data_IF_176974569366
#
_entry.id   IF_176974569366
#
_cell.length_a   1.000
_cell.length_b   1.000
_cell.length_c   1.000
_cell.angle_alpha   90.00
_cell.angle_beta   90.00
_cell.angle_gamma   90.00
#
_symmetry.space_group_name_H-M   'P 1'
#
loop_
_entity.id
_entity.type
_entity.pdbx_description
1 polymer ?
#
# COMPACT_ATOMS: atom_id res chain seq x y z
N UNK A 1 -57.31 59.52 26.43
CA UNK A 1 -57.31 58.54 25.76
C UNK A 1 -55.72 58.23 25.38
N UNK A 2 -55.40 57.35 25.79
CA UNK A 2 -53.83 56.80 26.27
C UNK A 2 -53.96 55.55 25.60
N UNK A 3 -52.72 55.59 24.18
CA UNK A 3 -52.79 54.12 23.39
C UNK A 3 -51.60 53.35 23.44
N UNK A 4 -51.35 52.48 24.20
CA UNK A 4 -50.28 52.02 24.77
C UNK A 4 -49.99 50.92 23.00
N UNK A 5 -48.53 51.39 23.33
CA UNK A 5 -48.03 50.51 21.96
C UNK A 5 -47.02 49.20 22.82
N UNK A 6 -47.66 48.29 22.24
CA UNK A 6 -47.12 46.79 22.58
C UNK A 6 -45.71 46.56 21.78
N UNK A 7 -44.73 46.55 22.86
CA UNK A 7 -43.93 45.72 21.72
C UNK A 7 -43.77 44.33 21.79
N UNK A 8 -43.77 43.91 20.47
CA UNK A 8 -43.51 42.31 19.90
C UNK A 8 -41.99 42.07 20.21
N UNK A 9 -41.41 41.06 20.77
CA UNK A 9 -40.60 40.15 20.76
C UNK A 9 -40.43 39.32 20.09
N UNK A 10 -39.65 39.56 18.74
CA UNK A 10 -39.61 38.41 17.99
C UNK A 10 -38.07 37.32 19.06
N UNK A 11 -38.55 36.28 18.72
CA UNK A 11 -37.78 35.24 19.22
C UNK A 11 -37.48 34.69 18.23
N UNK A 12 -35.56 34.44 17.64
CA UNK A 12 -34.85 34.36 16.69
C UNK A 12 -34.65 32.82 17.04
N UNK A 13 -35.35 31.77 16.94
CA UNK A 13 -34.67 30.25 16.98
C UNK A 13 -33.48 30.07 16.30
N UNK A 14 -32.09 30.32 16.57
CA UNK A 14 -31.38 29.77 15.88
C UNK A 14 -31.30 28.62 15.66
N UNK A 15 -31.60 27.80 14.87
CA UNK A 15 -31.53 26.16 14.31
C UNK A 15 -30.31 26.19 14.22
N UNK A 16 -29.71 25.61 14.81
CA UNK A 16 -27.87 24.81 14.27
C UNK A 16 -28.25 24.10 13.42
N UNK A 17 -27.38 23.83 12.61
CA UNK A 17 -27.90 22.31 11.55
C UNK A 17 -26.86 21.51 12.02
N UNK A 18 -27.53 20.21 12.16
CA UNK A 18 -26.84 19.22 12.50
C UNK A 18 -25.76 18.65 11.96
N UNK A 19 -24.71 18.69 12.67
CA UNK A 19 -23.42 18.37 12.56
C UNK A 19 -23.44 16.97 11.85
N UNK A 20 -22.56 16.67 10.78
CA UNK A 20 -22.66 15.16 10.66
C UNK A 20 -22.63 14.04 11.71
N UNK A 21 -23.39 13.33 11.75
CA UNK A 21 -23.85 12.40 12.61
C UNK A 21 -22.62 11.08 12.46
N UNK A 22 -22.00 11.40 12.91
CA UNK A 22 -21.16 9.58 13.25
C UNK A 22 -21.73 8.37 13.62
N UNK A 23 -21.47 7.78 12.35
CA UNK A 23 -22.75 6.17 13.01
C UNK A 23 -21.06 5.82 13.34
N UNK A 24 -21.67 5.26 14.63
CA UNK A 24 -20.41 4.30 15.06
C UNK A 24 -20.22 2.77 13.59
N UNK A 25 -18.89 3.07 13.83
CA UNK A 25 -18.21 2.16 12.56
C UNK A 25 -17.37 1.09 13.39
N UNK A 26 -18.29 -0.19 12.70
CA UNK A 26 -17.74 -1.90 13.38
C UNK A 26 -17.29 -2.31 12.24
N UNK A 27 -15.76 -2.24 12.17
CA UNK A 27 -14.82 -3.04 10.85
C UNK A 27 -14.43 -4.16 11.55
N UNK A 28 -14.26 -5.09 10.61
CA UNK A 28 -13.81 -5.87 10.34
C UNK A 28 -11.82 -6.17 9.81
N UNK A 29 -11.30 -7.03 10.96
CA UNK A 29 -9.80 -6.41 11.06
C UNK A 29 -9.24 -8.25 9.67
N UNK A 30 -8.07 -8.00 9.14
CA UNK A 30 -7.84 -9.18 8.73
C UNK A 30 -7.46 -10.32 9.44
N UNK A 31 -7.52 -10.10 10.44
CA UNK A 31 -7.39 -11.48 11.89
C UNK A 31 -9.04 -11.80 11.82
N UNK A 32 -9.86 -11.41 11.32
CA UNK A 32 -11.35 -11.58 11.58
C UNK A 32 -12.22 -10.93 13.10
N UNK A 33 -10.83 -10.12 13.66
CA UNK A 33 -11.53 -9.76 15.14
C UNK A 33 -12.12 -7.85 14.65
N UNK A 34 -13.48 -7.78 15.40
CA UNK A 34 -14.49 -6.49 15.50
C UNK A 34 -13.48 -5.42 15.97
N UNK A 35 -13.38 -4.33 14.85
CA UNK A 35 -13.10 -3.09 15.68
C UNK A 35 -14.52 -2.24 15.86
N UNK A 36 -14.28 -1.53 17.20
CA UNK A 36 -15.57 -0.45 17.57
C UNK A 36 -15.41 0.73 17.73
N UNK A 37 -15.47 1.85 16.98
CA UNK A 37 -15.21 3.18 16.75
C UNK A 37 -16.45 3.97 17.19
N UNK A 38 -15.99 4.82 18.18
CA UNK A 38 -17.54 5.54 18.66
C UNK A 38 -17.08 7.35 17.72
N UNK A 39 -16.11 7.20 17.76
CA UNK A 39 -15.57 8.34 16.81
C UNK A 39 -14.77 8.50 15.66
N UNK A 40 -14.59 9.06 14.64
CA UNK A 40 -13.64 9.28 13.78
C UNK A 40 -11.94 9.57 14.30
N UNK A 41 -10.95 8.66 14.03
CA UNK A 41 -9.72 9.16 14.85
C UNK A 41 -9.52 10.13 14.31
N UNK A 42 -8.69 11.03 15.49
CA UNK A 42 -8.00 12.11 14.98
C UNK A 42 -6.53 12.26 15.57
N UNK A 43 -6.05 11.02 15.93
CA UNK A 43 -4.66 10.32 16.71
C UNK A 43 -4.07 9.26 16.10
N UNK A 44 -3.62 9.00 14.96
CA UNK A 44 -3.74 7.69 14.11
C UNK A 44 -1.63 7.64 14.01
N UNK A 45 -1.42 6.46 14.85
CA UNK A 45 -0.32 5.94 14.71
C UNK A 45 -0.07 4.73 13.65
N UNK A 46 0.88 4.45 12.69
CA UNK A 46 1.09 3.71 11.28
C UNK A 46 2.56 3.24 11.90
N UNK A 47 1.86 1.94 11.72
CA UNK A 47 3.18 0.68 11.73
C UNK A 47 3.47 0.00 10.31
N UNK A 48 3.29 0.23 9.14
CA UNK A 48 3.45 0.04 8.04
C UNK A 48 3.78 1.08 7.01
N UNK A 49 4.60 1.06 6.04
CA UNK A 49 4.62 2.38 4.53
C UNK A 49 3.42 2.15 4.32
N UNK A 50 2.95 1.21 3.80
CA UNK A 50 1.62 1.20 2.78
C UNK A 50 0.32 1.65 3.57
N UNK A 51 -0.02 1.75 5.28
CA UNK A 51 -0.79 2.17 5.75
C UNK A 51 -0.82 3.72 5.70
N UNK A 52 0.93 4.39 6.53
CA UNK A 52 1.08 5.40 6.08
C UNK A 52 0.57 6.32 4.97
N UNK A 53 0.91 5.63 3.88
CA UNK A 53 1.03 5.80 2.23
C UNK A 53 -1.32 6.20 2.33
N UNK A 54 -1.46 5.33 2.41
CA UNK A 54 -2.94 5.06 2.44
C UNK A 54 -3.41 6.17 3.02
N UNK A 55 -3.34 6.39 4.36
CA UNK A 55 -3.71 7.26 5.34
C UNK A 55 -3.44 8.55 4.49
N UNK A 56 -2.42 8.75 4.25
CA UNK A 56 -2.06 10.26 3.48
C UNK A 56 -2.49 10.57 2.20
N UNK A 57 -2.89 9.67 1.25
CA UNK A 57 -3.90 9.62 -0.47
C UNK A 57 -5.17 9.78 0.14
N UNK A 58 -5.87 9.66 1.29
CA UNK A 58 -7.21 9.54 1.68
C UNK A 58 -6.91 11.05 1.92
N UNK A 59 -6.45 11.85 2.53
CA UNK A 59 -6.13 13.27 2.58
C UNK A 59 -6.24 13.62 4.35
N UNK A 60 -5.82 12.45 4.98
CA UNK A 60 -5.81 12.58 6.27
C UNK A 60 -4.87 12.47 7.04
N UNK A 61 -3.33 12.94 6.26
CA UNK A 61 -2.18 13.25 6.47
C UNK A 61 -1.52 13.46 7.99
N UNK A 62 -2.91 14.76 8.12
CA UNK A 62 -3.17 15.21 9.47
C UNK A 62 -2.84 14.69 10.19
N UNK A 63 -3.29 13.63 10.69
CA UNK A 63 -4.22 12.82 11.89
C UNK A 63 -2.99 11.64 12.22
N UNK A 64 -1.62 11.53 11.50
CA UNK A 64 -0.68 10.98 11.75
C UNK A 64 0.29 11.59 13.01
N UNK A 65 0.36 10.74 14.27
CA UNK A 65 1.16 10.93 15.34
C UNK A 65 2.57 10.81 15.43
N UNK A 66 2.66 9.48 14.63
CA UNK A 66 3.32 8.63 14.95
C UNK A 66 3.59 7.41 13.38
N UNK A 67 4.51 7.28 13.15
CA UNK A 67 5.25 6.33 11.94
C UNK A 67 6.36 5.23 11.96
N UNK A 68 5.95 4.15 11.30
CA UNK A 68 6.99 3.23 11.27
C UNK A 68 8.22 3.72 11.03
N UNK A 69 9.37 3.13 11.15
CA UNK A 69 10.83 3.77 11.18
C UNK A 69 10.84 4.08 9.18
N UNK A 70 10.40 2.93 8.10
CA UNK A 70 10.10 2.75 7.24
C UNK A 70 9.25 3.96 6.21
N UNK A 71 8.56 4.44 7.22
CA UNK A 71 7.16 5.10 6.55
C UNK A 71 8.26 6.55 6.03
N UNK A 72 7.97 7.19 4.73
CA UNK A 72 8.98 8.06 4.55
C UNK A 72 8.35 8.87 3.39
N UNK A 73 6.84 8.55 2.64
CA UNK A 73 5.96 9.04 1.72
C UNK A 73 4.69 9.44 2.46
N UNK A 74 4.09 10.74 2.07
CA UNK A 74 4.79 11.63 1.26
C UNK A 74 6.21 12.33 2.64
N UNK A 75 6.67 13.19 1.70
CA UNK A 75 7.87 14.03 2.64
C UNK A 75 7.56 14.32 3.95
N UNK A 76 6.52 14.71 4.33
CA UNK A 76 5.57 15.57 5.57
C UNK A 76 5.99 14.70 6.72
N UNK A 77 5.61 13.18 6.21
CA UNK A 77 5.89 12.05 7.39
C UNK A 77 7.12 11.83 7.78
N UNK A 78 7.64 12.51 7.15
CA UNK A 78 9.76 12.01 7.49
C UNK A 78 9.67 13.07 9.41
N UNK A 79 9.03 13.96 9.38
CA UNK A 79 9.19 14.60 10.44
C UNK A 79 8.27 14.17 11.57
N UNK A 80 7.72 13.17 11.68
CA UNK A 80 6.84 12.63 12.73
C UNK A 80 7.65 11.87 13.68
N UNK A 81 7.16 11.30 15.25
CA UNK A 81 7.98 10.45 15.70
C UNK A 81 7.75 9.15 15.49
N UNK A 82 9.14 8.47 15.22
CA UNK A 82 9.98 7.54 15.07
C UNK A 82 9.29 6.03 16.06
N UNK A 83 8.36 5.33 15.44
CA UNK A 83 7.69 4.09 16.70
C UNK A 83 8.52 3.00 16.46
N UNK A 84 9.61 2.85 16.08
CA UNK A 84 10.30 1.14 15.44
C UNK A 84 9.65 0.68 14.13
N UNK A 85 10.26 -0.16 14.01
CA UNK A 85 10.09 -1.43 13.10
C UNK A 85 8.71 -2.62 13.25
N UNK A 86 8.78 -3.37 12.08
CA UNK A 86 8.17 -4.60 12.37
C UNK A 86 8.13 -5.80 13.52
N UNK A 87 9.88 -5.60 13.36
CA UNK A 87 10.51 -6.49 14.70
C UNK A 87 10.67 -5.75 16.30
N UNK A 88 10.82 -4.30 15.97
CA UNK A 88 11.35 -4.15 17.11
C UNK A 88 10.03 -2.55 17.51
N UNK A 89 9.38 -3.04 17.39
CA UNK A 89 7.80 -1.87 17.76
C UNK A 89 7.74 -1.08 19.14
N UNK A 90 8.16 0.04 19.19
CA UNK A 90 8.57 0.83 20.66
C UNK A 90 6.67 0.66 21.22
N UNK A 91 6.63 0.03 22.16
CA UNK A 91 5.42 -0.21 22.87
C UNK A 91 4.79 1.32 23.64
N UNK A 92 5.65 1.44 24.66
CA UNK A 92 5.99 2.85 25.49
C UNK A 92 5.78 3.96 24.64
N UNK A 93 6.64 4.08 23.52
CA UNK A 93 6.39 5.56 22.37
C UNK A 93 5.22 5.53 21.96
N UNK A 94 4.19 4.59 21.49
CA UNK A 94 3.28 4.32 20.84
C UNK A 94 2.41 5.12 21.80
N UNK A 95 1.74 4.41 23.19
CA UNK A 95 0.88 4.40 23.90
C UNK A 95 0.98 6.08 24.73
N UNK A 96 2.49 7.05 24.34
CA UNK A 96 2.61 7.83 24.73
C UNK A 96 2.40 8.79 23.96
N UNK A 97 2.12 8.50 22.65
CA UNK A 97 1.49 9.16 21.72
C UNK A 97 0.39 9.26 21.75
N UNK A 98 -0.45 8.54 22.52
CA UNK A 98 -1.92 8.40 22.74
C UNK A 98 -2.94 8.61 21.35
N UNK A 99 -2.75 7.29 20.65
CA UNK A 99 -3.62 7.42 19.53
C UNK A 99 -5.12 7.30 20.15
N UNK A 100 -6.05 7.43 19.33
CA UNK A 100 -7.34 6.87 18.96
C UNK A 100 -7.37 5.37 18.04
N UNK A 101 -6.21 5.40 17.03
CA UNK A 101 -6.36 4.23 15.99
C UNK A 101 -5.09 3.70 15.59
N UNK A 102 -4.64 2.77 16.14
CA UNK A 102 -2.91 2.01 15.53
C UNK A 102 -3.40 1.10 14.04
N UNK A 103 -2.66 1.44 13.02
CA UNK A 103 -2.94 0.77 11.99
C UNK A 103 -1.74 0.21 11.99
N UNK A 104 -2.11 -1.52 12.02
CA UNK A 104 -0.69 -2.84 12.07
C UNK A 104 -0.53 -3.78 10.97
N UNK A 105 0.24 -4.48 10.34
CA UNK A 105 -0.22 -5.66 9.73
C UNK A 105 -0.46 -6.27 11.06
N UNK A 106 -1.26 -7.97 9.86
CA UNK A 106 -1.35 -9.22 10.85
C UNK A 106 0.06 -9.74 11.42
N UNK A 107 1.06 -9.69 11.08
CA UNK A 107 1.86 -10.55 11.24
C UNK A 107 3.15 -9.51 12.32
N UNK A 108 2.78 -7.94 12.89
CA UNK A 108 2.97 -7.47 13.72
C UNK A 108 3.32 -8.17 15.06
N UNK A 109 3.97 -8.59 15.85
CA UNK A 109 4.07 -9.19 17.01
C UNK A 109 3.59 -7.63 18.32
N UNK A 110 3.23 -6.84 17.61
CA UNK A 110 3.12 -5.50 18.60
C UNK A 110 1.48 -5.74 18.94
N UNK A 111 0.69 -6.23 17.81
CA UNK A 111 -0.59 -5.95 17.88
C UNK A 111 -0.92 -6.33 19.61
N UNK A 112 -0.99 -7.85 19.86
CA UNK A 112 -1.89 -8.36 20.93
C UNK A 112 -1.43 -7.24 22.23
N UNK A 113 0.23 -6.96 22.68
CA UNK A 113 0.69 -6.11 23.22
C UNK A 113 -0.11 -4.47 23.50
N UNK A 114 -0.50 -4.37 21.86
CA UNK A 114 -0.73 -2.66 22.26
C UNK A 114 -2.31 -3.02 22.79
N UNK A 115 -2.87 -3.96 21.70
CA UNK A 115 -4.58 -4.12 22.31
C UNK A 115 -4.71 -4.96 23.89
N UNK A 116 -3.75 -5.13 24.48
CA UNK A 116 -3.42 -5.92 26.15
C UNK A 116 -3.39 -4.12 26.76
N UNK A 117 -2.83 -3.33 26.43
CA UNK A 117 -2.31 -1.64 26.87
C UNK A 117 -4.47 -1.09 26.72
N UNK A 118 -5.07 -1.37 26.02
CA UNK A 118 -6.25 -0.74 25.82
C UNK A 118 -6.41 0.27 24.27
N UNK A 119 -5.14 -0.19 23.44
CA UNK A 119 -5.46 0.60 22.32
C UNK A 119 -6.53 0.16 21.22
N UNK A 120 -6.66 1.12 20.84
CA UNK A 120 -7.47 0.15 19.22
C UNK A 120 -6.80 -0.24 18.20
N UNK A 121 -6.31 -1.25 17.61
CA UNK A 121 -5.66 -1.64 16.42
C UNK A 121 -6.81 -1.91 15.36
N UNK A 122 -6.47 -1.69 14.19
CA UNK A 122 -7.03 -2.35 12.99
C UNK A 122 -5.84 -2.77 12.48
N UNK A 123 -5.66 -4.47 12.18
CA UNK A 123 -4.75 -4.83 11.79
C UNK A 123 -4.78 -5.60 10.01
N UNK A 124 -4.17 -5.17 9.24
CA UNK A 124 -4.81 -5.04 7.71
C UNK A 124 -3.23 -5.69 6.85
N UNK A 125 -3.04 -6.57 6.21
CA UNK A 125 -1.98 -7.35 5.24
C UNK A 125 -2.20 -7.89 4.30
N UNK A 126 -2.47 -6.89 3.23
CA UNK A 126 -3.04 -7.75 2.09
C UNK A 126 -1.95 -8.29 0.86
N UNK A 127 -2.31 -9.31 0.38
CA UNK A 127 -1.82 -10.22 -0.19
C UNK A 127 -2.22 -9.88 -1.69
N UNK A 128 -3.15 -9.89 -2.07
CA UNK A 128 -3.54 -9.59 -3.23
C UNK A 128 -4.24 -7.96 -3.50
N UNK A 129 -4.55 -7.60 -5.00
CA UNK A 129 -5.66 -6.55 -5.09
C UNK A 129 -6.49 -6.10 -4.77
N UNK A 130 -7.47 -7.38 -4.41
CA UNK A 130 -8.56 -7.55 -3.97
C UNK A 130 -8.34 -7.03 -2.40
N UNK A 131 -7.71 -7.87 -1.61
CA UNK A 131 -7.65 -7.16 -0.28
C UNK A 131 -6.73 -5.68 -0.20
N UNK A 132 -5.98 -5.41 -0.86
CA UNK A 132 -5.16 -3.84 -0.61
C UNK A 132 -6.36 -3.12 -1.24
N UNK A 133 -7.46 -3.07 -1.71
CA UNK A 133 -8.60 -2.47 -2.55
C UNK A 133 -9.10 -2.11 -1.16
N UNK A 134 -9.70 -3.39 -0.68
CA UNK A 134 -10.29 -3.71 1.13
C UNK A 134 -9.56 -2.56 2.05
N UNK A 135 -8.51 -2.80 2.10
CA UNK A 135 -7.66 -2.33 3.13
C UNK A 135 -7.42 -0.79 3.05
N UNK A 136 -7.55 -0.25 1.54
CA UNK A 136 -8.02 0.96 1.54
C UNK A 136 -9.36 2.05 1.91
N UNK A 137 -10.13 1.07 1.67
CA UNK A 137 -11.73 0.78 2.12
C UNK A 137 -12.36 0.81 3.50
N UNK A 138 -11.42 0.09 4.33
CA UNK A 138 -11.27 -0.31 5.96
C UNK A 138 -11.11 1.29 6.64
N UNK A 139 -9.39 1.73 5.91
CA UNK A 139 -9.11 2.74 6.39
C UNK A 139 -9.55 3.52 6.39
N UNK A 140 -10.10 4.08 5.05
CA UNK A 140 -11.21 5.25 4.60
C UNK A 140 -12.73 5.25 5.60
N UNK A 141 -13.08 4.10 5.78
CA UNK A 141 -14.34 4.08 6.92
C UNK A 141 -13.39 4.13 8.24
N UNK A 142 -12.77 3.51 8.66
CA UNK A 142 -12.36 3.57 9.92
C UNK A 142 -11.89 5.41 10.66
N UNK A 143 -11.35 5.94 9.38
CA UNK A 143 -11.31 7.33 9.23
C UNK A 143 -12.07 8.51 8.94
N UNK A 144 -13.94 7.23 8.66
CA UNK A 144 -15.06 8.56 8.76
C UNK A 144 -14.94 9.08 6.89
N UNK A 145 -14.38 8.62 6.16
CA UNK A 145 -13.61 9.17 4.93
C UNK A 145 -14.13 8.22 3.50
N UNK A 146 -15.38 7.45 4.10
CA UNK A 146 -15.47 6.06 2.72
C UNK A 146 -15.54 7.09 1.54
N UNK A 147 -16.27 8.15 1.19
CA UNK A 147 -16.39 8.46 -0.27
C UNK A 147 -14.81 9.17 -0.54
N UNK A 148 -13.85 9.54 -0.19
CA UNK A 148 -12.57 9.65 -0.17
C UNK A 148 -12.14 8.20 -0.75
N UNK A 149 -12.09 7.37 0.04
CA UNK A 149 -11.54 6.05 0.18
C UNK A 149 -12.09 5.59 -1.56
N UNK A 150 -13.54 6.11 -2.14
CA UNK A 150 -14.05 5.10 -3.25
C UNK A 150 -13.34 6.11 -4.33
N UNK A 151 -13.26 7.74 -3.96
CA UNK A 151 -12.42 8.20 -4.91
C UNK A 151 -10.92 7.60 -5.30
N UNK A 152 -10.62 7.44 -4.16
CA UNK A 152 -9.25 6.98 -4.45
C UNK A 152 -8.94 5.68 -5.09
N UNK A 153 -9.37 4.88 -5.19
CA UNK A 153 -9.76 3.59 -5.88
C UNK A 153 -9.96 3.56 -7.24
N UNK A 154 -10.55 4.68 -7.11
CA UNK A 154 -11.36 5.08 -8.92
C UNK A 154 -9.76 5.66 -9.44
N UNK A 155 -9.15 6.78 -9.25
CA UNK A 155 -7.90 6.66 -9.41
C UNK A 155 -6.40 5.82 -9.61
N UNK A 156 -6.84 5.29 -8.98
CA UNK A 156 -5.66 3.78 -8.88
C UNK A 156 -5.84 3.32 -9.79
N UNK A 157 -6.93 2.82 -10.15
CA UNK A 157 -7.68 1.42 -11.49
C UNK A 157 -7.35 2.91 -12.74
N UNK A 158 -8.10 3.78 -12.63
CA UNK A 158 -7.59 4.90 -14.13
C UNK A 158 -5.70 4.83 -14.53
N UNK A 159 -5.51 5.22 -12.81
CA UNK A 159 -3.66 5.10 -12.86
C UNK A 159 -3.30 3.62 -13.76
N UNK A 160 -3.89 2.38 -13.42
CA UNK A 160 -3.33 1.12 -14.03
C UNK A 160 -4.00 0.67 -15.25
N UNK A 161 -5.01 1.29 -15.33
CA UNK A 161 -5.80 1.18 -16.74
C UNK A 161 -4.36 1.50 -17.57
N UNK A 162 -4.17 3.11 -17.84
CA UNK A 162 -3.33 3.68 -18.42
C UNK A 162 -1.73 2.94 -18.83
N UNK A 163 -1.44 2.90 -17.41
CA UNK A 163 -0.08 1.77 -17.74
C UNK A 163 -0.03 1.00 -18.35
N UNK A 164 -1.06 -0.06 -18.30
CA UNK A 164 -1.41 -1.61 -19.22
C UNK A 164 -1.28 -1.20 -20.78
N UNK A 165 -2.31 0.22 -21.04
CA UNK A 165 -1.81 0.79 -22.35
C UNK A 165 -0.85 0.99 -23.03
N UNK A 166 0.38 1.52 -21.71
CA UNK A 166 1.61 1.62 -22.42
C UNK A 166 2.30 0.78 -22.56
N UNK A 167 2.35 -0.43 -21.91
CA UNK A 167 3.38 -1.72 -22.95
C UNK A 167 3.33 -1.79 -23.75
N UNK A 168 4.43 -1.94 -24.73
CA UNK A 168 4.61 -2.22 -25.68
C UNK A 168 3.89 -3.40 -26.01
N UNK A 169 3.81 -3.79 -26.99
CA UNK A 169 3.12 -4.62 -27.71
C UNK A 169 3.70 -5.93 -28.07
N UNK A 170 5.31 -5.98 -28.14
CA UNK A 170 6.74 -6.49 -28.23
C UNK A 170 6.55 -7.41 -26.59
N UNK A 171 6.47 -6.76 -25.57
CA UNK A 171 6.35 -7.65 -24.00
C UNK A 171 5.04 -7.94 -23.55
N UNK A 172 3.69 -7.98 -24.28
CA UNK A 172 2.76 -8.25 -23.58
C UNK A 172 2.45 -9.98 -23.97
N UNK A 173 2.42 -10.45 -23.13
CA UNK A 173 2.52 -12.24 -22.84
C UNK A 173 3.87 -12.61 -22.50
N UNK A 174 5.02 -11.64 -22.42
CA UNK A 174 6.60 -11.97 -21.51
C UNK A 174 6.26 -12.38 -20.54
N UNK A 175 7.02 -13.42 -20.04
CA UNK A 175 7.28 -13.71 -18.70
C UNK A 175 8.15 -12.88 -17.53
N UNK A 176 7.17 -12.22 -16.94
CA UNK A 176 8.66 -11.29 -15.75
C UNK A 176 8.88 -12.34 -14.79
N UNK A 177 10.48 -12.23 -13.70
CA UNK A 177 10.89 -12.46 -12.78
C UNK A 177 10.77 -11.21 -11.95
N UNK A 178 10.03 -11.11 -10.51
CA UNK A 178 10.19 -10.00 -10.01
C UNK A 178 10.75 -10.22 -8.28
N UNK A 179 12.24 -9.81 -8.16
CA UNK A 179 12.49 -10.49 -7.09
C UNK A 179 12.30 -9.40 -5.96
N UNK A 180 11.71 -9.20 -4.89
CA UNK A 180 11.00 -8.33 -3.88
C UNK A 180 12.08 -8.21 -2.94
N UNK A 181 13.38 -9.21 -2.28
CA UNK A 181 14.16 -9.28 -1.66
C UNK A 181 15.28 -9.82 -1.96
N UNK A 182 16.45 -9.69 -1.47
CA UNK A 182 17.85 -10.44 -1.73
C UNK A 182 16.96 -11.84 -0.99
N UNK A 183 18.19 -13.05 -1.55
CA UNK A 183 17.66 -14.61 -1.13
C UNK A 183 16.05 -14.81 -1.46
N UNK A 184 16.47 -15.37 -2.93
CA UNK A 184 15.65 -14.96 -3.89
C UNK A 184 13.85 -14.98 -3.06
N UNK A 185 13.12 -14.11 -2.62
CA UNK A 185 12.04 -14.06 -2.28
C UNK A 185 11.56 -13.38 -3.90
N UNK A 186 10.20 -13.94 -4.53
CA UNK A 186 10.31 -13.72 -5.58
C UNK A 186 8.45 -13.11 -5.50
N UNK A 187 7.76 -12.16 -6.68
CA UNK A 187 6.28 -11.48 -6.56
C UNK A 187 5.78 -13.01 -7.48
N UNK A 188 5.06 -13.55 -6.67
CA UNK A 188 4.04 -14.82 -7.88
C UNK A 188 2.77 -14.59 -8.24
N UNK A 189 2.33 -15.43 -9.32
CA UNK A 189 0.98 -15.00 -9.63
C UNK A 189 0.12 -14.50 -9.09
N UNK A 190 0.09 -15.32 -7.63
CA UNK A 190 -1.09 -14.73 -6.64
C UNK A 190 -1.05 -13.77 -5.59
N UNK A 191 -0.27 -13.30 -6.04
CA UNK A 191 0.66 -11.93 -5.03
C UNK A 191 -0.43 -10.64 -6.02
N UNK A 192 -0.75 -9.26 -5.04
CA UNK A 192 -0.73 -8.42 -5.94
C UNK A 192 -0.08 -7.85 -6.82
N UNK A 193 1.86 -8.12 -6.63
CA UNK A 193 2.25 -7.48 -7.79
C UNK A 193 2.16 -8.86 -9.07
N UNK A 194 2.03 -9.86 -8.96
CA UNK A 194 1.70 -10.89 -9.99
C UNK A 194 0.45 -10.41 -10.14
N UNK A 195 -0.95 -10.38 -9.94
CA UNK A 195 -1.95 -9.93 -10.17
C UNK A 195 -1.72 -8.27 -10.99
N UNK A 196 -1.32 -7.22 -10.95
CA UNK A 196 -0.77 -6.16 -11.47
C UNK A 196 -0.05 -5.99 -12.93
N UNK A 197 0.94 -7.41 -13.12
CA UNK A 197 1.35 -7.73 -14.42
C UNK A 197 0.15 -8.26 -15.49
N UNK A 198 -0.83 -9.06 -14.51
CA UNK A 198 -1.52 -9.72 -15.35
C UNK A 198 -2.29 -8.42 -16.33
N UNK A 199 -2.88 -7.64 -15.10
CA UNK A 199 -3.63 -6.43 -15.42
C UNK A 199 -2.68 -5.67 -16.66
N UNK A 200 -1.47 -5.43 -16.72
CA UNK A 200 -0.80 -5.38 -17.37
C UNK A 200 -0.49 -5.92 -18.93
N UNK A 201 -1.08 -7.31 -18.85
CA UNK A 201 -0.79 -8.48 -19.87
C UNK A 201 0.47 -8.53 -19.88
N UNK A 202 0.95 -8.97 -18.62
CA UNK A 202 2.22 -9.51 -18.76
C UNK A 202 2.12 -10.60 -17.91
N UNK A 203 3.39 -11.83 -18.15
CA UNK A 203 3.27 -13.29 -17.70
C UNK A 203 4.54 -12.96 -16.42
N UNK A 204 4.10 -14.37 -15.68
CA UNK A 204 4.96 -14.23 -14.49
C UNK A 204 5.74 -15.66 -14.80
N UNK A 205 6.90 -15.99 -13.98
CA UNK A 205 7.31 -16.97 -13.90
C UNK A 205 7.31 -17.82 -12.72
N UNK A 206 6.20 -17.19 -12.09
CA UNK A 206 6.37 -17.85 -10.49
C UNK A 206 4.96 -18.00 -10.24
N UNK A 207 4.68 -19.55 -10.77
CA UNK A 207 3.31 -20.20 -11.21
C UNK A 207 2.32 -19.62 -9.25
N UNK A 208 1.12 -19.45 -9.57
CA UNK A 208 0.39 -19.65 -7.96
C UNK A 208 0.05 -20.41 -6.95
N UNK A 209 0.62 -21.81 -7.83
CA UNK A 209 0.83 -22.37 -6.82
C UNK A 209 1.77 -22.18 -5.46
N UNK A 210 2.83 -21.86 -5.90
CA UNK A 210 4.36 -21.59 -4.88
C UNK A 210 3.58 -20.33 -4.05
N UNK A 211 2.38 -19.53 -3.79
CA UNK A 211 1.52 -18.61 -3.16
C UNK A 211 2.52 -17.03 -3.44
N UNK A 212 1.84 -16.15 -2.45
CA UNK A 212 2.25 -15.09 -3.46
C UNK A 212 3.86 -14.28 -3.54
N UNK A 213 4.28 -14.76 -2.18
CA UNK A 213 6.02 -14.33 -1.90
C UNK A 213 7.03 -15.55 -1.92
N UNK A 214 6.99 -16.59 -2.33
CA UNK A 214 7.49 -17.60 -2.04
C UNK A 214 9.11 -17.09 -1.95
N UNK A 215 9.80 -18.11 -1.40
CA UNK A 215 11.47 -18.03 -1.42
C UNK A 215 11.80 -19.05 -2.54
N UNK A 216 12.30 -18.77 -3.34
CA UNK A 216 12.85 -19.79 -4.97
C UNK A 216 14.22 -20.33 -4.10
N UNK A 217 14.56 -21.31 -4.85
CA UNK A 217 15.95 -21.71 -5.26
C UNK A 217 16.49 -21.05 -6.32
N UNK A 218 17.20 -20.45 -6.40
CA UNK A 218 17.97 -19.75 -7.84
C UNK A 218 18.19 -20.71 -8.84
N UNK A 219 18.32 -21.74 -9.06
CA UNK A 219 17.97 -22.70 -9.96
C UNK A 219 16.58 -22.95 -10.53
N UNK A 220 15.59 -22.29 -10.00
CA UNK A 220 14.57 -21.95 -10.67
C UNK A 220 13.82 -20.94 -11.66
N UNK A 221 14.98 -20.13 -10.65
CA UNK A 221 14.82 -18.89 -11.75
C UNK A 221 15.52 -18.93 -13.14
N UNK A 222 16.90 -19.73 -12.98
CA UNK A 222 17.48 -19.86 -13.91
C UNK A 222 17.40 -20.91 -15.42
N UNK A 223 16.13 -22.07 -14.42
CA UNK A 223 15.65 -22.79 -15.36
C UNK A 223 13.94 -22.27 -16.18
N UNK A 224 13.51 -21.48 -15.25
CA UNK A 224 12.01 -20.61 -15.80
C UNK A 224 12.81 -19.25 -16.97
N UNK A 225 13.80 -19.03 -17.17
CA UNK A 225 14.24 -17.90 -18.10
C UNK A 225 13.54 -16.99 -18.29
N UNK A 226 13.42 -16.26 -17.78
CA UNK A 226 12.04 -14.96 -17.84
C UNK A 226 12.86 -13.87 -18.69
N UNK A 227 12.08 -13.48 -19.07
CA UNK A 227 11.94 -12.72 -20.90
C UNK A 227 12.43 -11.48 -20.08
N UNK A 228 12.24 -10.78 -18.79
CA UNK A 228 12.62 -9.79 -18.44
C UNK A 228 12.61 -9.69 -16.44
N UNK A 229 13.91 -9.57 -16.19
CA UNK A 229 14.12 -9.42 -14.64
C UNK A 229 13.63 -7.98 -14.00
N UNK A 230 12.84 -8.03 -13.08
CA UNK A 230 12.32 -6.67 -12.76
C UNK A 230 13.18 -6.88 -10.92
N UNK A 231 13.63 -5.78 -10.77
CA UNK A 231 13.99 -5.74 -9.03
C UNK A 231 14.37 -4.27 -8.70
N UNK A 232 14.95 -4.09 -7.21
CA UNK A 232 15.30 -2.61 -7.32
C UNK A 232 16.64 -2.58 -8.09
N UNK A 233 16.91 -1.06 -7.99
CA UNK A 233 18.50 -1.06 -9.08
C UNK A 233 19.13 -1.48 -8.48
N UNK A 234 19.83 -1.47 -6.70
CA UNK A 234 20.77 -1.94 -6.30
C UNK A 234 20.57 -3.52 -6.05
N UNK A 235 19.87 -4.20 -5.98
CA UNK A 235 19.67 -5.80 -6.14
C UNK A 235 20.02 -6.25 -7.35
N UNK A 236 19.68 -5.66 -8.70
CA UNK A 236 20.01 -5.71 -9.92
C UNK A 236 21.10 -5.90 -10.19
N UNK A 237 22.10 -4.63 -10.05
CA UNK A 237 22.95 -4.09 -10.28
C UNK A 237 23.61 -5.91 -9.72
N UNK A 238 23.69 -6.39 -8.45
CA UNK A 238 24.46 -7.34 -8.28
C UNK A 238 24.23 -8.89 -8.63
N UNK A 239 22.76 -9.02 -9.51
CA UNK A 239 22.59 -10.33 -9.52
C UNK A 239 23.34 -11.15 -10.75
N UNK A 240 24.22 -10.37 -11.70
CA UNK A 240 25.06 -10.90 -12.79
C UNK A 240 26.29 -11.40 -11.92
N UNK A 241 26.66 -11.55 -10.83
CA UNK A 241 27.59 -11.99 -9.72
C UNK A 241 27.09 -12.49 -8.88
N UNK A 242 25.98 -13.61 -9.31
CA UNK A 242 25.67 -14.70 -8.39
C UNK A 242 25.88 -15.81 -9.17
N UNK A 243 26.28 -16.93 -8.32
CA UNK A 243 26.16 -18.15 -9.06
C UNK A 243 25.65 -18.46 -10.06
N UNK A 244 25.99 -18.99 -11.71
CA UNK A 244 24.72 -19.14 -12.39
C UNK A 244 24.18 -18.23 -13.47
N UNK A 245 23.47 -17.45 -12.42
CA UNK A 245 22.76 -15.70 -13.40
C UNK A 245 23.23 -15.21 -14.03
N UNK A 246 24.69 -15.40 -14.65
CA UNK A 246 25.45 -14.66 -15.75
C UNK A 246 24.90 -15.78 -16.75
N UNK A 247 24.41 -16.85 -16.70
CA UNK A 247 23.28 -17.52 -17.16
C UNK A 247 21.68 -17.23 -17.83
N UNK A 248 21.16 -16.71 -17.02
CA UNK A 248 20.03 -15.90 -17.39
C UNK A 248 19.81 -14.56 -18.64
N UNK A 249 19.14 -15.75 -19.80
CA UNK A 249 19.41 -14.77 -21.24
C UNK A 249 18.60 -12.97 -21.48
N UNK A 250 17.81 -12.76 -19.94
CA UNK A 250 17.49 -11.70 -19.49
C UNK A 250 18.02 -10.46 -19.51
N UNK A 251 19.54 -10.81 -18.32
CA UNK A 251 20.46 -10.82 -17.83
C UNK A 251 21.13 -10.09 -19.16
N UNK A 252 21.94 -10.97 -19.67
CA UNK A 252 22.71 -10.58 -21.29
C UNK A 252 22.16 -9.97 -22.15
N UNK A 253 21.25 -9.70 -22.68
CA UNK A 253 20.48 -8.77 -23.54
C UNK A 253 20.18 -7.32 -22.80
N UNK A 254 19.97 -7.54 -21.25
CA UNK A 254 19.59 -5.92 -21.14
C UNK A 254 18.08 -6.19 -21.03
N UNK A 255 17.58 -7.10 -20.73
CA UNK A 255 15.94 -6.74 -20.48
C UNK A 255 16.02 -6.70 -18.92
N UNK A 256 16.15 -5.90 -18.43
CA UNK A 256 16.32 -5.78 -16.84
C UNK A 256 15.52 -4.51 -16.08
N UNK A 257 14.98 -4.21 -15.40
CA UNK A 257 14.40 -3.01 -14.88
C UNK A 257 14.31 -2.77 -13.84
N UNK A 258 15.86 -1.95 -13.57
CA UNK A 258 16.38 -1.71 -12.33
C UNK A 258 15.33 -0.47 -11.69
N UNK A 259 14.63 -0.70 -10.85
CA UNK A 259 13.46 0.52 -10.64
C UNK A 259 14.53 1.30 -9.24
N UNK A 260 14.07 2.36 -9.33
CA UNK A 260 14.85 3.45 -8.51
C UNK A 260 13.93 3.56 -7.08
N UNK A 261 14.44 3.84 -6.30
CA UNK A 261 14.04 3.53 -4.88
C UNK A 261 12.87 4.60 -4.88
N UNK A 262 12.03 5.13 -5.34
CA UNK A 262 10.40 6.13 -5.37
C UNK A 262 9.67 4.72 -5.55
N UNK A 263 10.32 4.71 -6.87
CA UNK A 263 8.98 3.50 -7.89
C UNK A 263 9.32 2.15 -7.13
N UNK A 264 10.51 1.51 -6.61
CA UNK A 264 10.53 0.44 -6.04
C UNK A 264 9.90 -0.10 -4.79
N UNK A 265 9.43 1.14 -3.67
CA UNK A 265 8.94 1.25 -2.64
C UNK A 265 7.14 1.27 -2.95
N UNK A 266 6.74 2.34 -3.94
CA UNK A 266 5.33 1.99 -4.80
C UNK A 266 5.17 0.55 -5.22
N UNK A 267 6.11 -0.14 -5.30
CA UNK A 267 5.79 -1.82 -6.12
C UNK A 267 5.75 -2.63 -5.13
N UNK A 268 6.29 -2.20 -4.07
CA UNK A 268 6.69 -3.18 -3.05
C UNK A 268 5.71 -3.25 -1.74
N UNK A 269 4.96 -2.08 -1.64
CA UNK A 269 3.98 -1.38 -0.66
C UNK A 269 2.84 -1.56 -1.29
N UNK A 270 2.07 -2.77 -0.68
CA UNK A 270 0.20 -2.86 -1.19
C UNK A 270 -0.57 -1.32 -1.04
N UNK A 271 -0.78 -0.40 -1.88
CA UNK A 271 -1.85 0.50 -1.29
C UNK A 271 -2.03 1.37 -2.73
N UNK A 272 -2.15 2.80 -2.50
CA UNK A 272 -2.59 3.35 -3.60
C UNK A 272 -1.19 4.13 -4.40
N UNK A 273 -0.47 3.92 -4.54
CA UNK A 273 0.47 3.80 -5.08
C UNK A 273 0.72 3.28 -6.22
N UNK A 274 0.11 1.93 -6.66
CA UNK A 274 0.57 0.63 -7.01
C UNK A 274 0.54 1.56 -8.56
N UNK A 275 -0.74 2.61 -8.89
CA UNK A 275 -0.22 3.05 -10.12
C UNK A 275 1.08 3.76 -10.81
N UNK A 276 1.61 4.11 -9.69
CA UNK A 276 3.31 4.69 -10.01
C UNK A 276 4.34 3.56 -10.30
N UNK A 277 3.50 2.47 -9.76
CA UNK A 277 4.61 0.91 -10.08
C UNK A 277 4.38 0.75 -11.13
N UNK A 278 3.57 0.41 -11.94
CA UNK A 278 2.64 0.28 -12.98
C UNK A 278 3.08 1.28 -14.52
N UNK A 279 3.17 2.01 -13.68
CA UNK A 279 3.57 2.96 -15.06
C UNK A 279 5.78 3.17 -15.52
N UNK A 280 6.17 2.84 -13.93
CA UNK A 280 7.44 2.68 -14.25
C UNK A 280 7.58 1.13 -14.94
N UNK A 281 7.14 0.75 -14.58
CA UNK A 281 7.52 -1.17 -14.96
C UNK A 281 6.82 -0.67 -16.69
N UNK A 282 5.74 0.15 -17.10
CA UNK A 282 5.84 0.26 -19.02
C UNK A 282 6.55 1.05 -19.32
N UNK A 283 7.35 2.32 -18.57
CA UNK A 283 8.13 2.88 -19.01
C UNK A 283 9.39 2.25 -18.78
N UNK A 284 9.81 1.60 -18.14
CA UNK A 284 11.05 0.42 -18.35
C UNK A 284 11.07 -0.50 -19.44
N UNK A 285 9.85 -1.01 -19.68
CA UNK A 285 9.65 -2.09 -20.85
C UNK A 285 9.62 -1.13 -22.05
N UNK A 286 9.00 -0.16 -21.92
CA UNK A 286 9.42 0.93 -23.54
C UNK A 286 10.66 0.99 -23.89
N UNK A 287 11.60 1.60 -22.44
CA UNK A 287 13.30 1.66 -22.82
C UNK A 287 13.99 0.37 -23.37
N UNK A 288 13.42 -0.44 -23.18
CA UNK A 288 14.36 -1.89 -23.39
C UNK A 288 14.31 -2.13 -24.88
N UNK A 289 13.74 -1.21 -26.03
CA UNK A 289 13.76 -1.79 -27.54
C UNK A 289 12.93 -3.35 -27.47
N UNK A 290 13.04 -3.45 -28.61
CA UNK A 290 12.40 -4.67 -29.50
C UNK A 290 13.01 -5.58 -29.19
N UNK A 291 12.33 -6.88 -28.95
CA UNK A 291 12.87 -8.05 -28.92
C UNK A 291 13.40 -8.53 -30.19
N UNK A 292 14.68 -8.71 -30.36
CA UNK A 292 15.10 -9.74 -31.37
C UNK A 292 14.44 -10.83 -31.72
N UNK A 293 13.63 -10.72 -32.87
CA UNK A 293 12.94 -11.98 -33.43
C UNK A 293 14.01 -13.07 -33.35
#
# INVERSE_FOLDING_TARGET
MKIGVGALIALAVLGGLPGPVWAQASLLDDRGRSLVLAAAPQRVVSLLPSLTETVCSLGACARLVGVDRHSDWPASVRTLPRVGGLEDTQIERIAALKPDLVLAAVSSRAVDRLEALGLRVLALEPQNLAQTRHMVQRVALALGIPTEGQALLARVDAQLARAAERVPSAWRGRKLYVEVAAVPYAAGEASYIGELLALMKLGNVVPAALGPFPQLNPEFVLRAQPDVVVASARALAGMPARPGWSGLKALQAGHSCGLAPAAWDSLVRPGPRLGDAAEAIADCLAGLGDIAR
#
